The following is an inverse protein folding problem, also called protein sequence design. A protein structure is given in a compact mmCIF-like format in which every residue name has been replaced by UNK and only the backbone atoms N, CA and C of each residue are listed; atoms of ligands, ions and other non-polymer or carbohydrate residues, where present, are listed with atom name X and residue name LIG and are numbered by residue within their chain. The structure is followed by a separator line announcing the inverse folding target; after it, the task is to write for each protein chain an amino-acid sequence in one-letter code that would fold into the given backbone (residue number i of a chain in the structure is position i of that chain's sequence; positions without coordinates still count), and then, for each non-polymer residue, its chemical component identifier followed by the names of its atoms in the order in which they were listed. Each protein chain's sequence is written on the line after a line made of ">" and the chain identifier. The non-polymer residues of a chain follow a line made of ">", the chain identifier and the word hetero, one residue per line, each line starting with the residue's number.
data_IF_649568814983
#
_entry.id   IF_649568814983
#
_cell.length_a   1.000
_cell.length_b   1.000
_cell.length_c   1.000
_cell.angle_alpha   90.00
_cell.angle_beta   90.00
_cell.angle_gamma   90.00
#
_symmetry.space_group_name_H-M   'P 1'
#
loop_
_entity.id
_entity.type
_entity.pdbx_description
1 polymer ?
#
# COMPACT_ATOMS: atom_id res chain seq x y z
N UNK A 1 -7.92 -10.10 -2.41
CA UNK A 1 -6.76 -10.34 -3.14
C UNK A 1 -6.39 -9.25 -3.66
N UNK A 2 -5.52 -8.63 -3.25
CA UNK A 2 -4.04 -7.39 -3.54
C UNK A 2 -3.72 -8.01 -4.89
N UNK A 3 -3.75 -6.93 -6.28
CA UNK A 3 -2.67 -7.20 -7.19
C UNK A 3 -1.59 -6.70 -7.03
N UNK A 4 -0.31 -6.83 -6.90
CA UNK A 4 0.81 -6.84 -6.70
C UNK A 4 1.50 -6.86 -8.56
N UNK A 5 2.19 -5.56 -8.75
CA UNK A 5 2.83 -5.62 -10.61
C UNK A 5 4.17 -4.78 -9.62
N UNK A 6 4.92 -6.11 -9.85
CA UNK A 6 6.56 -5.81 -10.09
C UNK A 6 7.08 -5.37 -11.13
N UNK A 7 8.31 -4.32 -11.04
CA UNK A 7 9.04 -3.52 -12.18
C UNK A 7 10.49 -3.86 -11.48
N UNK A 8 11.15 -3.75 -12.26
CA UNK A 8 12.81 -3.88 -12.05
C UNK A 8 12.96 -2.52 -12.05
N UNK A 9 13.82 -2.31 -10.83
CA UNK A 9 14.34 -0.70 -10.34
C UNK A 9 15.92 -1.05 -10.45
N UNK A 10 16.90 -0.19 -11.64
CA UNK A 10 17.92 -0.56 -11.21
C UNK A 10 19.08 1.02 -10.53
N UNK A 11 19.06 1.11 -9.71
CA UNK A 11 20.81 2.05 -9.07
C UNK A 11 21.92 1.87 -9.68
N UNK A 12 22.47 2.78 -9.63
CA UNK A 12 23.93 2.43 -10.32
C UNK A 12 24.76 1.97 -9.20
N UNK A 13 24.13 1.49 -8.07
CA UNK A 13 24.94 1.05 -7.17
C UNK A 13 24.83 -0.13 -6.34
N UNK A 14 23.05 -0.46 -6.71
CA UNK A 14 22.45 -1.65 -6.02
C UNK A 14 21.31 -2.50 -7.13
N UNK A 15 21.22 -3.47 -7.38
CA UNK A 15 19.91 -4.18 -7.61
C UNK A 15 18.65 -4.33 -7.09
N UNK A 16 18.23 -3.68 -7.05
CA UNK A 16 16.78 -3.70 -6.06
C UNK A 16 15.20 -3.99 -7.38
N UNK A 17 14.55 -4.49 -6.53
CA UNK A 17 13.43 -4.49 -7.57
C UNK A 17 12.02 -3.25 -6.48
N UNK A 18 11.42 -2.38 -7.48
CA UNK A 18 9.79 -2.24 -7.59
C UNK A 18 9.13 -2.58 -7.06
N UNK A 19 8.30 -2.52 -6.56
CA UNK A 19 7.05 -3.35 -6.34
C UNK A 19 5.76 -2.29 -5.92
N UNK A 20 4.69 -2.62 -6.83
CA UNK A 20 3.18 -1.83 -6.76
C UNK A 20 2.70 -3.12 -5.34
N UNK A 21 2.46 -2.12 -4.85
CA UNK A 21 1.32 -2.44 -3.74
C UNK A 21 -0.17 -1.83 -3.76
N UNK A 22 -1.36 -2.42 -3.62
CA UNK A 22 -2.27 -2.44 -3.76
C UNK A 22 -3.22 -2.63 -2.96
N UNK A 23 -3.58 -1.94 -1.69
CA UNK A 23 -4.73 -1.82 -0.37
C UNK A 23 -6.20 -1.87 -1.05
N UNK A 24 -6.94 -2.61 -0.22
CA UNK A 24 -8.03 -2.27 -0.57
C UNK A 24 -9.09 -2.32 0.74
N UNK A 25 -9.42 -1.78 1.34
CA UNK A 25 -10.28 -0.90 2.02
C UNK A 25 -11.87 -0.98 1.73
N UNK A 26 -12.35 -1.31 2.83
CA UNK A 26 -13.96 -1.30 3.12
C UNK A 26 -14.20 -1.07 4.14
N UNK A 27 -15.48 0.12 4.57
CA UNK A 27 -15.81 0.22 5.66
C UNK A 27 -17.20 0.97 5.67
N UNK A 28 -18.16 0.47 6.68
CA UNK A 28 -19.14 1.02 6.78
C UNK A 28 -19.42 2.54 7.07
N UNK A 29 -19.94 3.22 6.98
CA UNK A 29 -19.90 4.76 7.46
C UNK A 29 -20.56 4.94 8.71
N UNK A 30 -20.79 3.52 9.51
CA UNK A 30 -21.75 3.52 10.92
C UNK A 30 -20.68 3.27 12.18
N UNK A 31 -19.23 2.67 11.50
CA UNK A 31 -18.38 2.63 12.58
C UNK A 31 -17.38 3.54 12.34
N UNK A 32 -16.72 3.42 11.29
CA UNK A 32 -15.80 4.59 10.55
C UNK A 32 -15.53 5.32 9.37
N UNK A 33 -15.45 6.06 9.12
CA UNK A 33 -14.84 6.89 8.23
C UNK A 33 -13.97 5.82 7.65
N UNK A 34 -13.78 5.77 6.05
CA UNK A 34 -13.12 4.87 5.13
C UNK A 34 -11.83 5.80 4.99
N UNK A 35 -11.92 7.36 5.24
CA UNK A 35 -10.70 8.38 5.38
C UNK A 35 -9.79 8.21 6.47
N UNK A 36 -10.53 7.74 7.77
CA UNK A 36 -10.15 7.77 9.15
C UNK A 36 -9.17 6.06 9.12
N UNK A 37 -9.88 5.46 8.26
CA UNK A 37 -8.92 4.26 8.34
C UNK A 37 -7.84 4.44 7.14
N UNK A 38 -8.01 5.03 5.99
CA UNK A 38 -6.80 4.92 5.28
C UNK A 38 -5.92 6.19 5.70
N UNK A 39 -6.12 7.20 6.90
CA UNK A 39 -5.22 7.69 7.44
C UNK A 39 -4.84 7.20 8.75
N UNK A 40 -4.96 6.21 8.68
CA UNK A 40 -4.49 5.13 10.36
C UNK A 40 -3.28 3.74 9.04
N UNK A 41 -4.26 3.47 7.72
CA UNK A 41 -3.18 3.01 7.06
C UNK A 41 -1.54 3.04 6.45
N UNK A 42 -2.02 4.95 5.82
CA UNK A 42 -1.28 5.70 5.71
C UNK A 42 0.34 5.62 6.76
N UNK A 43 -0.13 6.15 7.85
CA UNK A 43 0.40 6.64 8.97
C UNK A 43 1.36 5.09 10.01
N UNK A 44 0.65 3.92 9.40
CA UNK A 44 1.47 2.53 9.68
C UNK A 44 2.52 1.87 8.93
N UNK A 45 2.42 2.23 7.36
CA UNK A 45 2.64 1.94 6.46
C UNK A 45 4.01 2.49 5.72
N UNK A 46 4.10 4.21 6.01
CA UNK A 46 5.09 5.28 5.85
C UNK A 46 6.26 5.08 6.52
N UNK A 47 6.62 3.92 7.61
CA UNK A 47 7.78 4.05 8.55
C UNK A 47 7.47 2.48 8.69
N UNK A 48 7.34 1.73 8.31
CA UNK A 48 6.98 -0.19 8.60
C UNK A 48 8.28 -0.41 8.25
N UNK A 49 9.23 -0.71 8.85
CA UNK A 49 10.17 -2.12 8.85
C UNK A 49 9.46 -3.22 8.58
N UNK A 50 9.08 -3.64 7.22
CA UNK A 50 9.01 -4.57 7.37
C UNK A 50 9.77 -5.78 7.07
N UNK A 51 9.92 -7.16 7.82
CA UNK A 51 11.18 -7.99 8.02
C UNK A 51 10.08 -9.16 6.21
N UNK A 52 11.76 -8.80 4.85
CA UNK A 52 10.76 -9.61 4.13
C UNK A 52 11.78 -10.83 3.86
N UNK A 53 11.30 -11.66 3.83
CA UNK A 53 12.92 -13.15 3.74
C UNK A 53 13.45 -12.98 2.52
N UNK A 54 15.09 -13.02 2.72
CA UNK A 54 15.65 -12.57 1.29
C UNK A 54 15.57 -11.05 0.69
N UNK A 55 14.81 -10.18 1.60
CA UNK A 55 15.17 -8.54 0.69
C UNK A 55 15.06 -7.43 2.23
N UNK A 56 15.81 -6.81 1.91
CA UNK A 56 15.77 -5.82 2.74
C UNK A 56 14.72 -4.46 1.95
N UNK A 57 13.41 -4.12 2.99
CA UNK A 57 12.70 -3.11 2.15
C UNK A 57 13.34 -1.60 2.98
N UNK A 58 13.63 -1.04 1.46
CA UNK A 58 14.25 0.14 1.66
C UNK A 58 13.20 1.30 2.05
N UNK A 59 12.17 1.40 1.11
CA UNK A 59 11.56 2.39 1.00
C UNK A 59 9.59 1.51 0.87
N UNK A 60 8.74 2.26 1.92
CA UNK A 60 7.14 1.89 1.53
C UNK A 60 6.73 3.37 1.71
N UNK A 61 6.36 4.10 -0.22
CA UNK A 61 6.22 5.14 0.11
C UNK A 61 4.33 5.03 -0.36
N UNK A 62 3.61 5.84 0.54
CA UNK A 62 2.48 5.86 -0.43
C UNK A 62 2.13 7.10 -1.78
N UNK A 63 1.53 6.35 -2.50
CA UNK A 63 1.99 7.03 -4.01
C UNK A 63 0.20 7.81 -4.25
N UNK A 64 -1.16 7.05 -4.26
CA UNK A 64 -2.11 7.65 -4.10
C UNK A 64 -3.57 6.80 -3.80
N UNK A 65 -4.68 7.23 -3.23
CA UNK A 65 -6.04 6.01 -3.16
C UNK A 65 -7.05 7.02 -3.47
N UNK A 66 -7.02 6.14 -4.53
CA UNK A 66 -9.06 6.63 -5.19
C UNK A 66 -9.71 5.61 -4.11
N UNK A 67 -10.88 7.19 -3.62
CA UNK A 67 -12.23 6.56 -2.71
C UNK A 67 -13.44 6.41 -3.57
N UNK A 68 -14.58 4.82 -3.20
CA UNK A 68 -15.54 4.75 -4.40
C UNK A 68 -16.95 5.22 -3.65
N UNK A 69 -17.64 6.07 -3.91
CA UNK A 69 -18.98 6.48 -3.14
C UNK A 69 -19.45 4.69 -2.51
N UNK A 70 -20.15 4.99 -1.42
CA UNK A 70 -21.04 3.86 -0.84
C UNK A 70 -21.64 2.62 -1.83
N UNK A 71 -21.63 1.94 -1.49
CA UNK A 71 -22.84 0.72 -2.33
C UNK A 71 -24.04 0.57 -2.29
N UNK A 72 -24.66 -0.53 -2.46
CA UNK A 72 -26.39 -0.57 -2.36
C UNK A 72 -26.36 -0.95 -0.64
N UNK A 73 -25.15 -1.34 0.10
CA UNK A 73 -25.26 -1.95 1.52
C UNK A 73 -24.65 -0.91 2.37
N UNK A 74 -24.45 0.44 1.52
CA UNK A 74 -23.59 1.38 2.40
C UNK A 74 -22.05 1.55 2.71
N UNK A 75 -21.60 0.60 1.87
CA UNK A 75 -20.09 0.19 2.23
C UNK A 75 -19.49 1.24 1.33
N UNK A 76 -18.48 1.45 1.73
CA UNK A 76 -17.37 2.85 0.94
C UNK A 76 -15.94 1.89 0.86
N UNK A 77 -15.66 2.01 -0.85
CA UNK A 77 -14.51 1.45 -0.78
C UNK A 77 -13.62 2.29 -1.03
N UNK A 78 -11.95 2.00 -0.66
CA UNK A 78 -11.15 3.03 -0.91
C UNK A 78 -9.81 2.11 -1.24
N UNK A 79 -9.36 2.36 -2.21
CA UNK A 79 -7.97 1.41 -3.21
C UNK A 79 -6.90 2.47 -2.47
N UNK A 80 -5.85 1.97 -1.83
CA UNK A 80 -4.61 2.28 -2.09
C UNK A 80 -3.78 1.56 -2.80
N UNK A 81 -2.68 2.76 -3.23
CA UNK A 81 -1.39 2.32 -4.05
C UNK A 81 -0.20 2.91 -2.95
N UNK A 82 0.87 2.01 -3.28
CA UNK A 82 1.82 2.20 -2.67
C UNK A 82 3.25 1.45 -3.31
N UNK A 83 4.21 2.58 -3.72
CA UNK A 83 5.62 1.93 -4.07
C UNK A 83 6.78 1.31 -2.62
N UNK A 84 6.83 -0.12 -3.03
CA UNK A 84 7.63 -0.57 -2.21
C UNK A 84 9.07 -0.91 -2.74
N UNK A 85 10.06 -0.17 -2.46
CA UNK A 85 11.88 -0.78 -3.24
C UNK A 85 12.17 -1.63 -1.93
N UNK A 86 12.36 -2.75 -2.77
CA UNK A 86 13.68 -4.05 -2.03
C UNK A 86 14.60 -4.10 -2.38
N UNK A 87 15.77 -4.84 -2.03
CA UNK A 87 17.23 -4.61 -2.16
C UNK A 87 17.75 -6.17 -2.17
N UNK A 88 18.00 -7.09 -2.59
CA UNK A 88 18.43 -8.56 -2.71
C UNK A 88 19.46 -8.20 -1.44
N UNK A 89 19.37 -8.64 -0.34
CA UNK A 89 20.38 -9.12 0.72
C UNK A 89 21.77 -10.48 0.59
#
# INVERSE_FOLDING_TARGET
>A
MGAGTSHAWHSATFDGEEHRLILELKADEQQLSIRALAALVIERLHDADFPIPGHALIELQFECSETYAADKNGITSCRMFFKALTVSD
#
